data_IF_066334748040
#
_entry.id   IF_066334748040
#
_cell.length_a   1.000
_cell.length_b   1.000
_cell.length_c   1.000
_cell.angle_alpha   90.00
_cell.angle_beta   90.00
_cell.angle_gamma   90.00
#
_symmetry.space_group_name_H-M   'P 1'
#
loop_
_entity.id
_entity.type
_entity.pdbx_description
1 polymer ?
#
# COMPACT_ATOMS: atom_id res chain seq x y z
N UNK A 1 -2.66 -15.33 44.38
CA UNK A 1 -1.77 -13.89 44.04
C UNK A 1 -2.17 -12.72 43.75
N UNK A 2 -2.42 -11.61 44.28
CA UNK A 2 -2.73 -10.50 43.91
C UNK A 2 -1.57 -9.96 42.76
N UNK A 3 -2.45 -9.83 41.40
CA UNK A 3 -1.60 -9.11 40.30
C UNK A 3 -1.54 -7.70 40.67
N UNK A 4 0.15 -7.28 40.98
CA UNK A 4 0.78 -6.15 41.03
C UNK A 4 0.00 -5.00 39.93
N UNK A 5 -0.08 -3.76 40.50
CA UNK A 5 -0.32 -2.57 39.83
C UNK A 5 0.45 -2.55 38.77
N UNK A 6 1.66 -2.82 38.29
CA UNK A 6 3.04 -3.15 37.11
C UNK A 6 2.30 -3.66 36.19
N UNK A 7 2.06 -5.01 36.72
CA UNK A 7 1.14 -5.94 35.64
C UNK A 7 0.15 -5.31 34.63
N UNK A 8 -0.54 -4.72 35.70
CA UNK A 8 -1.95 -4.31 34.55
C UNK A 8 -1.77 -3.02 33.61
N UNK A 9 -1.21 -2.10 34.19
CA UNK A 9 -0.17 -1.57 33.38
C UNK A 9 0.85 -1.92 32.34
N UNK A 10 0.81 -3.32 32.39
CA UNK A 10 1.69 -3.57 31.11
C UNK A 10 0.96 -4.23 30.02
N UNK A 11 -0.21 -4.79 30.91
CA UNK A 11 -0.70 -5.84 30.20
C UNK A 11 -1.85 -4.85 29.48
N UNK A 12 -2.66 -3.64 29.68
CA UNK A 12 -3.32 -2.68 29.05
C UNK A 12 -2.20 -2.32 27.54
N UNK A 13 -1.23 -1.37 27.85
CA UNK A 13 -0.23 -1.36 26.84
C UNK A 13 -0.27 -1.79 26.40
N UNK A 14 0.56 -3.23 26.02
CA UNK A 14 0.39 -4.59 25.30
C UNK A 14 -0.68 -5.19 24.41
N UNK A 15 -2.10 -4.75 25.30
CA UNK A 15 -3.09 -5.03 24.34
C UNK A 15 -3.68 -4.17 23.76
N UNK A 16 -3.53 -2.97 24.09
CA UNK A 16 -3.73 -1.87 22.96
C UNK A 16 -2.76 -1.77 21.65
N UNK A 17 -1.37 -1.85 22.19
CA UNK A 17 -0.49 -1.75 20.91
C UNK A 17 -0.90 -2.70 20.22
N UNK A 18 -1.27 -3.69 20.57
CA UNK A 18 -1.90 -5.28 19.60
C UNK A 18 -2.87 -4.94 19.21
N UNK A 19 -3.54 -4.14 19.58
CA UNK A 19 -5.39 -3.72 18.56
C UNK A 19 -4.49 -2.98 17.77
N UNK A 20 -4.00 -1.68 18.17
CA UNK A 20 -3.82 -0.93 16.94
C UNK A 20 -2.74 -1.35 16.28
N UNK A 21 -1.81 -2.25 16.22
CA UNK A 21 -0.65 -2.85 15.29
C UNK A 21 -1.68 -3.76 14.23
N UNK A 22 -3.10 -4.26 14.84
CA UNK A 22 -3.58 -5.26 14.16
C UNK A 22 -4.55 -3.98 12.63
N UNK A 23 -5.05 -3.51 13.60
CA UNK A 23 -5.68 -2.66 12.53
C UNK A 23 -5.73 -1.77 11.88
N UNK A 24 -4.13 -1.51 12.13
CA UNK A 24 -3.30 -0.49 11.11
C UNK A 24 -3.21 -1.50 9.99
N UNK A 25 -2.68 -3.11 10.24
CA UNK A 25 -2.47 -3.57 9.47
C UNK A 25 -3.41 -3.88 8.04
N UNK A 26 -4.61 -3.94 8.92
CA UNK A 26 -6.03 -4.64 8.44
C UNK A 26 -6.26 -3.06 7.09
N UNK A 27 -6.34 -2.03 7.76
CA UNK A 27 -6.47 -1.00 7.26
C UNK A 27 -5.82 -0.48 6.46
N UNK A 28 -4.23 -0.68 6.13
CA UNK A 28 -3.32 -0.59 4.83
C UNK A 28 -3.67 -1.51 3.83
N UNK A 29 -4.09 -2.98 4.34
CA UNK A 29 -4.60 -4.35 3.11
C UNK A 29 -6.19 -3.62 2.45
N UNK A 30 -6.56 -3.01 3.47
CA UNK A 30 -8.59 -2.73 2.45
C UNK A 30 -8.33 -1.28 2.27
N UNK A 31 -7.57 -0.47 2.48
CA UNK A 31 -7.64 1.02 1.95
C UNK A 31 -6.18 1.19 1.91
N UNK A 32 -5.49 0.51 0.84
CA UNK A 32 -4.21 0.96 0.09
C UNK A 32 -4.16 2.18 -0.03
N UNK A 33 -3.22 2.88 0.29
CA UNK A 33 -2.99 4.57 0.13
C UNK A 33 -2.42 4.34 -1.49
N UNK A 34 -2.41 5.66 -2.04
CA UNK A 34 -2.86 5.71 -3.28
C UNK A 34 -1.03 5.55 -3.83
N UNK A 35 -0.10 5.83 -2.85
CA UNK A 35 1.53 5.35 -3.15
C UNK A 35 1.48 4.27 -2.81
N UNK A 36 1.26 3.31 -2.24
CA UNK A 36 0.96 1.53 -2.69
C UNK A 36 0.12 0.64 -3.27
N UNK A 37 -0.48 1.93 -3.89
CA UNK A 37 -1.44 1.09 -5.60
C UNK A 37 -0.82 0.87 -6.46
N UNK A 38 -1.05 -0.11 -7.23
CA UNK A 38 0.15 -0.58 -8.62
C UNK A 38 -1.31 -1.25 -9.26
N UNK A 39 -1.46 -1.29 -10.61
CA UNK A 39 -2.72 -1.70 -11.53
C UNK A 39 -1.54 -3.28 -11.70
N UNK A 40 -3.09 -4.35 -12.72
CA UNK A 40 -2.49 -5.43 -12.90
C UNK A 40 -0.99 -5.15 -13.62
N UNK A 41 -0.68 -4.96 -14.39
CA UNK A 41 0.76 -4.88 -14.81
C UNK A 41 1.87 -4.21 -13.96
N UNK A 42 1.41 -3.92 -12.49
CA UNK A 42 2.52 -3.60 -11.42
C UNK A 42 2.74 -2.09 -11.52
N UNK A 43 2.15 -1.27 -12.14
CA UNK A 43 2.61 0.00 -12.27
C UNK A 43 2.17 0.54 -11.27
N UNK A 44 3.32 1.35 -10.62
CA UNK A 44 2.55 2.12 -9.36
C UNK A 44 1.93 3.58 -9.94
N UNK A 45 1.01 3.93 -9.43
CA UNK A 45 -0.41 5.11 -9.65
C UNK A 45 0.35 6.46 -9.38
N UNK A 46 1.82 6.66 -8.80
CA UNK A 46 2.28 8.04 -9.40
C UNK A 46 2.99 7.88 -10.54
N UNK A 47 3.33 7.07 -11.24
CA UNK A 47 4.18 6.63 -12.28
C UNK A 47 4.30 8.36 -13.23
N UNK A 48 5.15 8.53 -13.60
CA UNK A 48 5.28 9.64 -14.33
C UNK A 48 4.57 9.29 -15.57
N UNK A 49 4.68 10.27 -16.80
CA UNK A 49 3.94 10.01 -18.26
C UNK A 49 5.49 9.59 -19.00
N UNK A 50 5.63 8.68 -19.64
CA UNK A 50 6.64 8.24 -20.50
C UNK A 50 6.78 8.76 -21.77
N UNK A 51 7.68 9.08 -22.46
CA UNK A 51 7.81 8.90 -24.23
C UNK A 51 7.45 8.09 -24.98
N UNK A 52 6.31 8.12 -26.00
CA UNK A 52 6.00 7.55 -26.86
C UNK A 52 7.16 7.11 -27.58
N UNK A 53 7.68 5.52 -28.00
CA UNK A 53 8.79 5.68 -28.57
C UNK A 53 8.70 5.90 -30.55
N UNK A 54 7.00 5.69 -30.77
CA UNK A 54 6.84 5.49 -31.89
C UNK A 54 6.81 7.28 -32.61
N UNK A 55 6.17 8.11 -31.79
CA UNK A 55 5.76 9.28 -32.37
C UNK A 55 6.33 10.59 -31.21
N UNK A 56 6.88 10.53 -30.38
CA UNK A 56 7.38 10.89 -28.87
C UNK A 56 6.69 11.92 -28.34
N UNK A 57 5.48 11.53 -27.96
CA UNK A 57 4.46 11.97 -27.18
C UNK A 57 4.57 11.66 -25.66
N UNK A 58 3.93 11.93 -25.24
CA UNK A 58 4.02 11.62 -23.61
C UNK A 58 2.76 10.94 -22.94
N UNK A 59 2.60 9.57 -22.80
CA UNK A 59 2.00 8.82 -22.79
C UNK A 59 2.07 8.12 -21.31
N UNK A 60 0.98 7.26 -21.03
CA UNK A 60 1.09 6.54 -19.38
C UNK A 60 1.77 5.07 -19.89
N UNK A 61 2.60 4.85 -19.23
CA UNK A 61 3.42 3.59 -19.13
C UNK A 61 2.32 2.32 -18.96
N UNK A 62 0.98 2.46 -18.67
CA UNK A 62 -0.23 1.03 -18.83
C UNK A 62 -0.38 1.34 -20.52
N UNK A 63 -0.44 2.11 -21.16
CA UNK A 63 -0.84 1.98 -22.50
C UNK A 63 0.19 1.95 -23.47
N UNK A 64 1.73 1.98 -22.89
CA UNK A 64 2.53 1.40 -23.93
C UNK A 64 2.50 0.13 -23.48
N UNK A 65 2.50 -0.48 -22.20
CA UNK A 65 2.37 -2.17 -21.91
C UNK A 65 1.40 -2.69 -22.43
N UNK A 66 0.11 -2.23 -22.74
CA UNK A 66 -0.90 -2.78 -23.76
C UNK A 66 -0.95 -2.81 -25.16
N UNK A 67 -0.06 -1.91 -25.47
CA UNK A 67 0.84 -1.88 -26.92
C UNK A 67 1.42 -3.12 -27.13
N UNK A 68 2.42 -3.27 -26.15
CA UNK A 68 3.15 -3.97 -26.79
C UNK A 68 3.03 -5.47 -26.45
N UNK A 69 2.27 -5.59 -25.35
CA UNK A 69 1.30 -7.19 -25.44
C UNK A 69 0.33 -7.01 -26.43
N UNK A 70 -0.45 -6.63 -27.29
CA UNK A 70 -1.08 -6.66 -27.98
C UNK A 70 -2.61 -6.12 -27.70
N UNK A 71 -2.94 -6.08 -26.36
CA UNK A 71 -3.86 -5.33 -25.76
C UNK A 71 -4.63 -4.61 -26.34
#
# INVERSE_FOLDING_TARGET
>A
MAMTKGFWGMLTLSATVTVVSIIGLIYIMVAQPEYLRSDRDGVPFYTPMVENPEGGEAIKLGDLIRHYKGE
#
